data_IF_995128005326
#
_entry.id   IF_995128005326
#
_cell.length_a   1.000
_cell.length_b   1.000
_cell.length_c   1.000
_cell.angle_alpha   90.00
_cell.angle_beta   90.00
_cell.angle_gamma   90.00
#
_symmetry.space_group_name_H-M   'P 1'
#
loop_
_entity.id
_entity.type
_entity.pdbx_description
1 polymer ?
#
# COMPACT_ATOMS: atom_id res chain seq x y z
N UNK A 1 -20.86 1.77 -4.31
CA UNK A 1 -19.99 2.83 -4.88
C UNK A 1 -20.46 4.56 -4.56
N UNK A 2 -19.43 4.75 -3.82
CA UNK A 2 -19.65 6.16 -3.02
C UNK A 2 -18.87 7.23 -4.09
N UNK A 3 -19.94 8.47 -4.47
CA UNK A 3 -19.76 9.41 -5.19
C UNK A 3 -18.71 10.23 -4.62
N UNK A 4 -17.57 10.69 -5.08
CA UNK A 4 -16.53 11.03 -5.05
C UNK A 4 -16.65 12.54 -4.99
N UNK A 5 -16.63 13.19 -4.21
CA UNK A 5 -17.26 15.21 -4.90
C UNK A 5 -15.75 15.70 -4.30
N UNK A 6 -15.70 15.69 -3.12
CA UNK A 6 -14.01 16.52 -2.18
C UNK A 6 -13.66 15.62 -1.34
N UNK A 7 -12.20 15.55 -1.76
CA UNK A 7 -11.38 15.17 0.40
C UNK A 7 -10.65 16.14 0.43
N UNK A 8 -10.41 16.26 1.55
CA UNK A 8 -9.55 17.32 2.13
C UNK A 8 -8.79 16.51 3.04
N UNK A 9 -7.61 16.39 2.79
CA UNK A 9 -6.40 15.71 3.64
C UNK A 9 -5.04 15.69 3.72
N UNK A 10 -4.17 15.25 4.19
CA UNK A 10 -3.10 15.08 4.50
C UNK A 10 -2.43 14.34 2.99
N UNK A 11 -1.62 14.97 2.38
CA UNK A 11 -0.68 14.48 1.25
C UNK A 11 0.70 13.58 1.98
N UNK A 12 1.00 12.73 1.34
CA UNK A 12 2.25 12.04 1.28
C UNK A 12 2.78 12.11 -0.23
N UNK A 13 4.74 12.88 -0.09
CA UNK A 13 5.01 12.52 -1.17
C UNK A 13 5.73 11.38 -1.63
N UNK A 14 5.72 10.94 -2.81
CA UNK A 14 6.19 9.87 -2.78
C UNK A 14 7.48 9.54 -4.22
N UNK A 15 9.04 10.07 -4.05
CA UNK A 15 9.92 10.40 -4.75
C UNK A 15 10.18 8.94 -5.34
N UNK A 16 9.51 8.40 -6.15
CA UNK A 16 9.55 6.81 -6.60
C UNK A 16 9.15 6.53 -8.32
N UNK A 17 10.04 6.59 -9.01
CA UNK A 17 9.59 6.60 -10.53
C UNK A 17 9.42 5.25 -11.02
N UNK A 18 8.51 4.46 -11.80
CA UNK A 18 7.82 3.38 -11.95
C UNK A 18 7.64 2.69 -10.94
N UNK A 19 6.95 3.11 -9.89
CA UNK A 19 6.32 1.93 -8.65
C UNK A 19 5.23 1.13 -9.16
N UNK A 20 5.53 -0.64 -8.99
CA UNK A 20 5.12 -1.30 -9.97
C UNK A 20 4.29 -1.85 -8.72
N UNK A 21 3.80 -2.92 -9.47
CA UNK A 21 2.06 -3.33 -8.30
C UNK A 21 2.87 -4.34 -7.31
N UNK A 22 4.26 -4.87 -7.62
CA UNK A 22 4.68 -5.77 -6.35
C UNK A 22 4.89 -4.74 -5.24
N UNK A 23 5.91 -3.39 -5.97
CA UNK A 23 6.20 -2.32 -5.08
C UNK A 23 5.17 -2.02 -3.91
N UNK A 24 3.99 -1.56 -4.66
CA UNK A 24 2.54 -1.46 -4.00
C UNK A 24 1.93 -2.32 -3.20
N UNK A 25 1.70 -3.48 -3.30
CA UNK A 25 1.39 -4.87 -2.68
C UNK A 25 2.16 -6.34 -3.44
N UNK A 26 3.24 -6.76 -2.21
CA UNK A 26 4.18 -7.64 -3.00
C UNK A 26 2.88 -9.04 -2.57
N UNK A 27 3.34 -9.52 -3.99
CA UNK A 27 2.75 -11.04 -4.13
C UNK A 27 2.31 -12.13 -2.78
N UNK A 28 3.33 -12.29 -2.07
CA UNK A 28 2.94 -13.31 -1.21
C UNK A 28 2.01 -12.49 -0.03
N UNK A 29 1.41 -11.84 0.02
CA UNK A 29 0.49 -10.90 0.60
C UNK A 29 -1.22 -11.01 -0.06
N UNK A 30 -1.08 -11.37 -1.27
CA UNK A 30 -2.06 -12.09 -2.21
C UNK A 30 -2.73 -12.91 -1.58
N UNK A 31 -2.55 -13.91 -1.01
CA UNK A 31 -2.74 -14.75 -0.57
C UNK A 31 -3.96 -15.03 0.54
N UNK A 32 -3.71 -13.55 1.19
CA UNK A 32 -4.90 -13.45 2.45
C UNK A 32 -6.37 -13.17 1.98
N UNK A 33 -6.74 -13.88 2.96
CA UNK A 33 -7.90 -13.65 2.71
C UNK A 33 -8.78 -11.61 2.59
N UNK A 34 -9.94 -11.70 2.15
CA UNK A 34 -10.21 -10.05 2.02
C UNK A 34 -10.92 -9.84 3.76
N UNK A 35 -11.01 -10.67 4.20
CA UNK A 35 -11.09 -10.07 5.82
C UNK A 35 -9.89 -9.36 6.54
N UNK A 36 -9.16 -10.11 6.13
CA UNK A 36 -7.47 -9.68 6.76
C UNK A 36 -7.22 -8.57 6.38
N UNK A 37 -8.16 -7.61 5.06
CA UNK A 37 -7.18 -6.70 4.69
C UNK A 37 -6.17 -6.72 4.15
N UNK A 38 -5.42 -5.99 3.32
CA UNK A 38 -4.28 -5.05 3.03
C UNK A 38 -3.10 -4.33 3.25
N UNK A 39 -4.44 -3.18 3.90
CA UNK A 39 -3.73 -2.09 4.62
C UNK A 39 -2.29 -2.38 5.45
N UNK A 40 -1.83 -3.43 5.83
CA UNK A 40 -0.42 -3.76 6.52
C UNK A 40 0.35 -4.49 5.62
N UNK A 41 0.29 -4.73 4.42
CA UNK A 41 0.75 -4.44 3.11
C UNK A 41 1.16 -3.74 1.97
N UNK A 42 0.38 -2.28 2.33
CA UNK A 42 0.69 -1.85 1.27
C UNK A 42 1.38 -1.08 1.41
N UNK A 43 2.71 -0.97 0.70
CA UNK A 43 4.08 -0.58 0.31
C UNK A 43 5.52 -0.98 1.41
N UNK A 44 4.79 -2.58 1.68
CA UNK A 44 5.34 -3.35 2.45
C UNK A 44 7.04 -3.01 2.84
N UNK A 45 7.83 -3.52 1.81
CA UNK A 45 9.60 -3.49 1.49
C UNK A 45 9.63 -1.73 1.38
N UNK A 46 8.99 -0.57 1.23
CA UNK A 46 9.11 0.66 0.99
C UNK A 46 9.02 1.45 2.85
N UNK A 47 8.06 0.35 3.50
CA UNK A 47 8.02 1.14 4.65
C UNK A 47 8.87 0.20 6.05
N UNK A 48 8.91 -0.77 5.73
CA UNK A 48 9.59 -1.52 6.33
C UNK A 48 11.08 -2.06 5.92
N UNK A 49 11.88 -2.16 6.75
CA UNK A 49 13.51 -3.35 6.55
C UNK A 49 13.27 -4.58 6.46
N UNK A 50 14.14 -5.40 6.47
CA UNK A 50 14.52 -6.82 6.18
C UNK A 50 14.21 -7.19 7.37
N UNK A 51 14.64 -6.66 8.78
CA UNK A 51 14.24 -7.07 10.56
C UNK A 51 12.87 -6.61 10.81
N UNK A 52 12.10 -6.28 9.66
CA UNK A 52 10.26 -6.02 10.16
C UNK A 52 10.68 -4.29 10.83
N UNK A 53 11.48 -3.64 11.44
CA UNK A 53 11.46 -1.74 11.82
C UNK A 53 10.87 -1.16 10.52
#
# INVERSE_FOLDING_TARGET
MDKFIRLTAVACPLDVANLNTDQLIPARFLKLPRSAGLATALLRDLRFSADGR
#
